data_IF_353388074144
#
_entry.id   IF_353388074144
#
_cell.length_a   1.000
_cell.length_b   1.000
_cell.length_c   1.000
_cell.angle_alpha   90.00
_cell.angle_beta   90.00
_cell.angle_gamma   90.00
#
_symmetry.space_group_name_H-M   'P 1'
#
loop_
_entity.id
_entity.type
_entity.pdbx_description
1 polymer ?
#
# COMPACT_ATOMS: atom_id res chain seq x y z
N UNK A 1 22.38 4.02 19.27
CA UNK A 1 21.71 5.03 18.31
C UNK A 1 21.08 4.22 17.51
N UNK A 2 19.51 3.95 17.75
CA UNK A 2 18.40 3.27 17.11
C UNK A 2 18.84 3.92 15.45
N UNK A 3 19.20 3.14 14.31
CA UNK A 3 19.73 3.64 13.27
C UNK A 3 18.23 3.58 12.42
N UNK A 4 17.22 4.50 11.66
CA UNK A 4 16.39 3.94 10.79
C UNK A 4 16.96 3.74 9.51
N UNK A 5 16.38 2.34 8.85
CA UNK A 5 16.86 2.67 7.76
C UNK A 5 15.90 2.82 6.64
N UNK A 6 15.77 3.59 5.20
CA UNK A 6 14.73 3.58 4.47
C UNK A 6 14.86 2.50 3.62
N UNK A 7 14.00 1.80 3.17
CA UNK A 7 13.49 0.59 2.14
C UNK A 7 12.75 0.98 0.94
N UNK A 8 13.65 1.28 -0.35
CA UNK A 8 12.34 1.79 -1.52
C UNK A 8 11.76 -0.06 -2.00
N UNK A 9 10.68 0.13 -2.15
CA UNK A 9 10.12 -1.39 -2.52
C UNK A 9 9.45 -1.56 -3.99
N UNK A 10 9.34 -1.92 -4.28
CA UNK A 10 8.86 -1.93 -5.85
C UNK A 10 8.18 -3.64 -6.02
N UNK A 11 6.94 -3.56 -6.38
CA UNK A 11 6.30 -4.89 -6.17
C UNK A 11 5.59 -4.91 -7.58
N UNK A 12 5.61 -5.97 -8.67
CA UNK A 12 5.02 -6.30 -9.81
C UNK A 12 3.58 -6.92 -9.72
N UNK A 13 2.44 -5.98 -9.98
CA UNK A 13 1.09 -6.86 -9.66
C UNK A 13 1.07 -7.87 -10.84
N UNK A 14 0.66 -9.22 -10.68
CA UNK A 14 0.70 -10.37 -11.31
C UNK A 14 -1.08 -10.27 -11.75
N UNK A 15 -1.58 -9.69 -11.05
CA UNK A 15 -3.47 -10.27 -11.41
C UNK A 15 -3.69 -8.79 -11.13
N UNK A 16 -5.35 -8.27 -11.77
CA UNK A 16 -5.99 -7.15 -11.04
C UNK A 16 -5.93 -7.12 -9.13
N UNK A 17 -5.73 -5.74 -9.08
CA UNK A 17 -5.86 -6.08 -7.63
C UNK A 17 -6.83 -5.23 -6.96
N UNK A 18 -7.67 -5.41 -6.21
CA UNK A 18 -8.77 -4.52 -5.43
C UNK A 18 -8.05 -4.27 -3.64
N UNK A 19 -8.11 -2.69 -4.08
CA UNK A 19 -7.43 -2.58 -2.43
C UNK A 19 -8.95 -1.42 -2.09
N UNK A 20 -8.92 -1.85 -0.91
CA UNK A 20 -11.15 -1.38 -0.33
C UNK A 20 -10.66 0.08 -0.48
N UNK A 21 -12.06 0.58 -0.53
CA UNK A 21 -12.57 1.92 -0.59
C UNK A 21 -13.91 2.53 -0.34
N UNK A 22 -14.65 3.21 -1.23
CA UNK A 22 -15.95 3.18 -0.84
C UNK A 22 -16.82 2.42 -1.38
N UNK A 23 -18.18 2.04 -0.61
CA UNK A 23 -18.82 1.38 -1.43
C UNK A 23 -20.21 2.26 -2.20
N UNK A 24 -20.50 1.62 -3.16
CA UNK A 24 -21.45 2.71 -4.48
C UNK A 24 -22.47 1.80 -4.22
N UNK A 25 -23.47 1.86 -3.68
CA UNK A 25 -25.17 0.79 -3.57
C UNK A 25 -24.11 -0.98 -3.44
N UNK A 26 -24.16 -1.67 -4.52
CA UNK A 26 -23.61 -3.24 -4.32
C UNK A 26 -21.96 -2.93 -5.34
N UNK A 27 -21.24 -2.02 -5.59
CA UNK A 27 -20.25 -2.00 -6.12
C UNK A 27 -19.41 -1.30 -4.77
N UNK A 28 -17.89 -2.23 -5.07
CA UNK A 28 -16.71 -1.97 -3.96
C UNK A 28 -15.63 -1.01 -4.76
N UNK A 29 -15.31 0.04 -4.71
CA UNK A 29 -14.81 1.08 -5.71
C UNK A 29 -13.26 0.51 -5.02
N UNK A 30 -12.27 0.55 -5.78
CA UNK A 30 -10.70 0.21 -5.56
C UNK A 30 -9.78 1.74 -5.15
N UNK A 31 -9.07 1.27 -4.51
CA UNK A 31 -8.36 2.62 -4.62
C UNK A 31 -6.84 2.66 -5.37
N UNK A 32 -6.93 3.87 -6.09
CA UNK A 32 -5.81 4.40 -7.03
C UNK A 32 -3.80 4.47 -6.16
N UNK A 33 -4.42 3.99 -4.69
CA UNK A 33 -2.93 3.67 -3.93
C UNK A 33 -2.96 2.66 -3.18
N UNK A 34 -2.13 2.13 -2.09
CA UNK A 34 -2.25 0.90 -1.49
C UNK A 34 -1.86 1.84 -0.09
N UNK A 35 -2.72 1.68 0.77
CA UNK A 35 -2.40 1.86 1.56
C UNK A 35 -1.23 1.27 2.77
N UNK A 36 -0.41 1.65 3.47
CA UNK A 36 0.04 1.15 4.83
C UNK A 36 -0.14 -0.25 5.02
N UNK A 37 -1.37 -0.01 6.00
CA UNK A 37 -2.20 -1.47 6.38
C UNK A 37 -2.10 -2.74 6.15
N UNK A 38 -2.93 -2.76 4.15
CA UNK A 38 -2.75 -3.79 3.60
C UNK A 38 -1.10 -4.49 3.56
N UNK A 39 -0.36 -3.96 3.56
CA UNK A 39 1.02 -4.09 3.63
C UNK A 39 1.41 -4.65 4.64
N UNK A 40 0.85 -3.77 5.44
CA UNK A 40 1.41 -4.59 7.31
C UNK A 40 0.80 -5.72 7.44
N UNK A 41 -0.65 -5.83 7.41
CA UNK A 41 -1.24 -6.98 7.40
C UNK A 41 -0.49 -7.99 6.76
N UNK A 42 0.09 -8.43 4.79
CA UNK A 42 0.12 -9.27 4.50
C UNK A 42 1.64 -9.37 4.81
N UNK A 43 2.55 -8.71 5.38
CA UNK A 43 4.03 -8.80 6.05
C UNK A 43 3.88 -9.85 7.19
N UNK A 44 2.68 -9.29 8.39
CA UNK A 44 2.71 -9.96 9.32
C UNK A 44 1.72 -11.50 9.49
N UNK A 45 1.40 -11.41 8.25
CA UNK A 45 0.38 -13.14 7.96
C UNK A 45 1.83 -13.83 7.58
N UNK A 46 2.66 -13.39 6.31
CA UNK A 46 3.57 -14.24 6.16
C UNK A 46 4.73 -14.28 7.56
N UNK A 47 5.29 -13.45 8.07
CA UNK A 47 6.01 -13.74 9.05
C UNK A 47 5.22 -14.30 10.09
N UNK A 48 4.25 -14.36 10.97
CA UNK A 48 3.41 -15.47 11.54
C UNK A 48 3.15 -16.64 10.97
N UNK A 49 2.89 -17.21 9.80
CA UNK A 49 2.95 -18.33 9.32
C UNK A 49 4.63 -19.25 8.82
N UNK A 50 5.64 -18.36 8.61
CA UNK A 50 7.12 -18.79 8.82
C UNK A 50 7.29 -19.16 10.09
N UNK A 51 7.29 -18.72 10.96
CA UNK A 51 7.22 -18.83 12.53
C UNK A 51 6.47 -20.26 12.28
N UNK A 52 5.34 -20.35 12.06
CA UNK A 52 4.79 -21.68 12.48
C UNK A 52 3.70 -21.47 13.60
N UNK A 53 3.69 -20.07 14.02
CA UNK A 53 3.01 -19.40 14.85
C UNK A 53 0.96 -19.12 14.50
N UNK A 54 0.57 -18.97 15.45
CA UNK A 54 -0.86 -18.69 15.37
C UNK A 54 -1.04 -16.97 15.63
N UNK A 55 0.24 -16.80 15.88
CA UNK A 55 -0.26 -15.14 16.86
C UNK A 55 0.09 -13.98 15.98
N UNK A 56 -0.98 -14.20 15.41
CA UNK A 56 -1.28 -12.56 14.26
C UNK A 56 -1.11 -11.42 14.68
N UNK A 57 -1.82 -11.02 16.09
CA UNK A 57 -1.91 -10.00 17.15
C UNK A 57 -0.31 -10.18 17.68
N UNK A 58 0.05 -10.77 18.11
CA UNK A 58 1.80 -10.47 18.30
C UNK A 58 2.79 -9.93 17.58
N UNK A 59 2.68 -11.12 16.66
CA UNK A 59 3.83 -10.39 15.08
C UNK A 59 3.57 -9.33 15.26
N UNK A 60 2.12 -8.59 14.78
CA UNK A 60 1.31 -7.35 13.77
C UNK A 60 2.03 -6.43 14.98
N UNK A 61 2.15 -6.19 16.31
CA UNK A 61 2.42 -5.39 16.92
C UNK A 61 3.54 -5.51 17.04
N UNK A 62 4.81 -6.36 16.91
CA UNK A 62 6.45 -6.35 17.01
C UNK A 62 6.78 -5.84 15.70
N UNK A 63 5.46 -5.79 14.49
CA UNK A 63 5.82 -5.20 13.00
C UNK A 63 5.91 -3.22 13.49
N UNK A 64 4.27 -2.99 14.05
CA UNK A 64 4.45 -1.87 14.85
C UNK A 64 5.70 -1.15 15.18
N UNK A 65 6.22 -1.72 15.83
CA UNK A 65 7.08 -1.24 17.20
C UNK A 65 8.92 -0.99 16.18
N UNK A 66 8.96 -1.73 15.58
CA UNK A 66 10.32 -1.85 14.53
C UNK A 66 10.36 -1.68 13.04
N UNK A 67 9.01 -1.37 12.63
CA UNK A 67 9.13 -0.78 10.99
C UNK A 67 7.81 0.31 10.74
N UNK A 68 8.04 1.35 9.73
CA UNK A 68 7.24 2.18 9.66
C UNK A 68 6.64 1.85 8.30
N UNK A 69 5.37 1.89 7.91
CA UNK A 69 5.22 1.56 6.41
C UNK A 69 4.75 2.76 5.33
N UNK A 70 5.49 3.06 4.77
CA UNK A 70 4.63 4.05 3.42
C UNK A 70 3.70 3.54 2.67
N UNK A 71 2.60 4.48 2.00
CA UNK A 71 2.08 4.61 0.86
C UNK A 71 2.66 3.91 0.25
N UNK A 72 2.05 2.78 -1.19
CA UNK A 72 2.49 2.43 -2.38
C UNK A 72 1.71 2.97 -3.24
N UNK A 73 2.57 3.42 -4.53
CA UNK A 73 2.04 3.87 -5.68
C UNK A 73 1.99 3.41 -6.73
N UNK A 74 0.65 3.60 -7.81
CA UNK A 74 1.65 2.86 -9.29
C UNK A 74 2.42 3.14 -9.91
N UNK A 75 2.86 1.86 -10.65
CA UNK A 75 4.20 2.79 -11.45
C UNK A 75 4.17 1.88 -12.84
N UNK A 76 4.24 2.38 -13.94
CA UNK A 76 4.14 1.85 -15.18
C UNK A 76 5.69 1.22 -15.79
N UNK A 77 6.57 1.25 -14.86
CA UNK A 77 8.33 1.06 -14.80
C UNK A 77 9.30 2.61 -15.21
N UNK A 78 8.36 3.27 -15.77
CA UNK A 78 9.41 4.66 -15.89
C UNK A 78 8.61 5.67 -14.77
N UNK A 79 7.38 6.29 -14.22
CA UNK A 79 7.06 6.82 -13.51
C UNK A 79 6.14 6.18 -12.68
N UNK A 80 6.17 7.02 -11.05
CA UNK A 80 5.28 6.80 -9.92
C UNK A 80 4.53 8.07 -9.95
N UNK A 81 2.99 7.28 -10.17
CA UNK A 81 1.64 7.91 -10.48
C UNK A 81 1.17 8.25 -8.36
N UNK A 82 2.18 9.44 -8.58
CA UNK A 82 2.21 9.99 -6.69
C UNK A 82 0.90 10.59 -7.13
N UNK A 83 0.00 10.81 -6.00
CA UNK A 83 -1.52 12.11 -5.84
C UNK A 83 -0.61 13.37 -5.90
N UNK A 84 -1.33 14.24 -6.94
CA UNK A 84 -0.51 15.62 -6.40
C UNK A 84 -2.16 16.74 -6.37
N UNK A 85 -2.09 17.73 -5.66
CA UNK A 85 -2.68 18.83 -6.31
C UNK A 85 -2.40 19.27 -6.74
N UNK A 86 -2.79 20.28 -8.15
CA UNK A 86 -2.64 21.33 -8.95
C UNK A 86 -3.19 21.97 -9.32
N UNK A 87 -3.17 23.12 -9.64
CA UNK A 87 -3.95 24.38 -10.12
C UNK A 87 -5.09 23.70 -11.10
N UNK A 88 -5.15 22.48 -11.77
CA UNK A 88 -6.02 21.80 -12.48
C UNK A 88 -7.15 20.83 -11.44
N UNK A 89 -6.94 20.87 -10.29
CA UNK A 89 -7.15 19.83 -9.49
C UNK A 89 -5.74 18.26 -9.22
N UNK A 90 -6.84 17.56 -8.61
CA UNK A 90 -6.09 15.83 -7.98
C UNK A 90 -5.50 15.38 -9.60
N UNK A 91 -4.05 15.13 -9.42
CA UNK A 91 -3.53 14.65 -10.85
C UNK A 91 -3.12 13.33 -10.07
N UNK A 92 -2.85 12.55 -11.00
CA UNK A 92 -1.85 10.91 -10.90
C UNK A 92 -0.31 11.14 -11.78
N UNK A 93 0.86 11.65 -11.48
CA UNK A 93 1.29 12.19 -12.78
C UNK A 93 0.79 13.07 -13.29
N UNK A 94 0.65 13.01 -15.01
CA UNK A 94 0.33 13.74 -15.56
C UNK A 94 -1.39 13.62 -16.49
N UNK A 95 -1.74 12.58 -15.33
CA UNK A 95 -3.31 12.45 -15.77
C UNK A 95 -3.99 12.77 -14.59
N UNK A 96 -5.42 13.24 -14.75
CA UNK A 96 -6.04 13.43 -14.16
C UNK A 96 -7.07 12.40 -13.17
N UNK A 97 -7.72 12.78 -12.52
CA UNK A 97 -7.90 11.90 -11.41
C UNK A 97 -9.26 11.30 -12.39
N UNK A 98 -9.90 11.59 -13.31
CA UNK A 98 -11.08 10.90 -14.29
C UNK A 98 -10.73 10.31 -15.42
N UNK A 99 -9.43 10.22 -15.40
CA UNK A 99 -8.89 9.44 -16.61
C UNK A 99 -8.01 8.06 -15.72
N UNK A 100 -7.65 8.33 -14.63
CA UNK A 100 -6.39 7.55 -13.35
C UNK A 100 -7.49 6.19 -13.53
#
# INVERSE_FOLDING_TARGET
MKRWHLYLLTFRVKSPLHIGFHKVMHLFRTRAYVPAKPLWGALTAKLTRNLKSSNYREVGEFLKNVMRFGYLYLSDGNDVFIPKYTDEGLKFGSLPQTEF
#
